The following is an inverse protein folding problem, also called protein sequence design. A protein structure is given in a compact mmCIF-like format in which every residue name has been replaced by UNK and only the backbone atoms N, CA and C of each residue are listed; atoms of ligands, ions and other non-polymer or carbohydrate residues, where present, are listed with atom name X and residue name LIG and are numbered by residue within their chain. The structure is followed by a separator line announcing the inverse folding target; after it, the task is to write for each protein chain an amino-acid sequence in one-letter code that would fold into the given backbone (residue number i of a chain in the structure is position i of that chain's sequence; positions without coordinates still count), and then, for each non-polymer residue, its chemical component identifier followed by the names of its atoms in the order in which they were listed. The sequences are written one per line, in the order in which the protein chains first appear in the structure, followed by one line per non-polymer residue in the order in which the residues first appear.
data_IF_166659787318
#
_entry.id   IF_166659787318
#
_cell.length_a   1.000
_cell.length_b   1.000
_cell.length_c   1.000
_cell.angle_alpha   90.00
_cell.angle_beta   90.00
_cell.angle_gamma   90.00
#
_symmetry.space_group_name_H-M   'P 1'
#
loop_
_entity.id
_entity.type
_entity.pdbx_description
1 polymer ?
#
# COMPACT_ATOMS: atom_id res chain seq x y z
N UNK A 1 15.15 -15.41 2.98
CA UNK A 1 15.88 -13.96 2.06
C UNK A 1 16.25 -14.06 1.06
N UNK A 2 16.02 -13.30 -0.38
CA UNK A 2 16.57 -12.84 -1.68
C UNK A 2 16.88 -11.42 -1.14
N UNK A 3 17.82 -11.14 -2.39
CA UNK A 3 18.13 -9.89 -2.88
C UNK A 3 16.74 -9.50 -3.95
N UNK A 4 16.08 -8.61 -3.48
CA UNK A 4 14.39 -8.30 -4.34
C UNK A 4 15.04 -6.89 -5.17
N UNK A 5 14.65 -6.94 -6.15
CA UNK A 5 14.58 -5.63 -6.53
C UNK A 5 13.28 -5.05 -6.28
N UNK A 6 13.36 -3.82 -5.73
CA UNK A 6 11.75 -3.35 -5.22
C UNK A 6 11.08 -2.44 -6.46
N UNK A 7 11.40 -2.07 -7.29
CA UNK A 7 11.03 -1.60 -8.86
C UNK A 7 10.17 -2.12 -9.22
N UNK A 8 10.96 -3.83 -9.43
CA UNK A 8 10.89 -4.86 -10.94
C UNK A 8 9.67 -5.58 -10.38
N UNK A 9 9.23 -5.68 -8.91
CA UNK A 9 8.46 -6.41 -7.74
C UNK A 9 6.98 -5.70 -7.77
N UNK A 10 7.43 -4.34 -7.51
CA UNK A 10 6.32 -3.28 -7.92
C UNK A 10 5.46 -2.97 -9.14
N UNK A 11 6.37 -2.78 -10.20
CA UNK A 11 6.09 -2.74 -11.44
C UNK A 11 5.20 -4.00 -11.67
N UNK A 12 5.87 -4.85 -11.70
CA UNK A 12 4.75 -6.42 -11.69
C UNK A 12 3.26 -6.39 -11.15
N UNK A 13 3.25 -6.10 -9.97
CA UNK A 13 2.29 -6.15 -9.30
C UNK A 13 1.52 -5.15 -9.80
N UNK A 14 1.98 -3.71 -10.29
CA UNK A 14 1.21 -2.96 -10.72
C UNK A 14 0.53 -3.10 -11.92
N UNK A 15 1.21 -3.77 -12.51
CA UNK A 15 0.63 -4.24 -14.16
C UNK A 15 -0.63 -5.50 -13.85
N UNK A 16 -0.30 -6.09 -12.62
CA UNK A 16 -1.24 -6.99 -12.48
C UNK A 16 -2.65 -6.52 -12.41
N UNK A 17 -2.79 -5.22 -11.42
CA UNK A 17 -3.59 -4.50 -11.02
C UNK A 17 -4.78 -3.53 -12.05
N UNK A 18 -3.38 -3.34 -13.26
CA UNK A 18 -4.01 -2.38 -14.07
C UNK A 18 -5.74 -2.86 -14.95
N UNK A 19 -6.31 -4.35 -14.60
CA UNK A 19 -7.52 -4.29 -15.55
C UNK A 19 -8.46 -4.00 -13.88
N UNK A 20 -8.36 -4.19 -12.49
CA UNK A 20 -8.86 -3.84 -11.63
C UNK A 20 -8.95 -2.03 -11.61
N UNK A 21 -7.75 -1.26 -11.81
CA UNK A 21 -7.94 -0.11 -11.56
C UNK A 21 -8.54 0.51 -12.77
N UNK A 22 -9.04 0.13 -14.07
CA UNK A 22 -9.47 -0.22 -14.68
C UNK A 22 -10.99 0.48 -14.66
N UNK A 23 -11.27 -0.89 -14.62
CA UNK A 23 -12.52 -1.51 -13.93
C UNK A 23 -13.23 -0.56 -12.85
N UNK A 24 -12.59 -0.25 -11.63
CA UNK A 24 -12.75 0.61 -10.58
C UNK A 24 -12.56 2.25 -10.99
N UNK A 25 -12.27 2.71 -12.19
CA UNK A 25 -11.99 3.79 -12.63
C UNK A 25 -10.88 4.25 -11.85
N UNK A 26 -9.78 4.07 -11.48
CA UNK A 26 -8.71 4.64 -10.84
C UNK A 26 -7.83 5.08 -12.07
N UNK A 27 -7.26 6.29 -11.88
CA UNK A 27 -5.97 6.59 -13.04
C UNK A 27 -5.11 6.36 -11.67
N UNK A 28 -3.73 5.66 -11.23
CA UNK A 28 -3.14 5.95 -10.50
C UNK A 28 -2.10 6.86 -11.03
N UNK A 29 -1.42 7.61 -10.01
CA UNK A 29 -0.31 8.27 -10.32
C UNK A 29 1.18 7.44 -9.76
N UNK A 30 1.27 6.93 -10.67
CA UNK A 30 3.10 6.17 -10.45
C UNK A 30 4.21 6.42 -10.50
N UNK A 31 4.52 7.11 -9.70
CA UNK A 31 6.38 7.61 -9.30
C UNK A 31 7.51 6.79 -8.94
N UNK A 32 7.85 5.85 -9.52
CA UNK A 32 8.95 5.34 -9.54
C UNK A 32 10.44 5.58 -9.49
N UNK A 33 11.45 5.55 -8.52
CA UNK A 33 12.61 6.11 -9.15
C UNK A 33 13.87 5.35 -10.08
N UNK A 34 14.15 6.03 -10.72
CA UNK A 34 15.17 5.47 -11.82
C UNK A 34 16.30 4.62 -11.41
N UNK A 35 16.64 4.47 -10.09
CA UNK A 35 17.90 3.56 -9.51
C UNK A 35 16.80 2.41 -8.99
N UNK A 36 17.18 1.70 -9.50
CA UNK A 36 17.22 0.55 -8.87
C UNK A 36 17.62 -0.16 -7.22
N UNK A 37 16.39 -0.25 -6.66
CA UNK A 37 16.42 -0.29 -4.96
C UNK A 37 16.34 -1.77 -4.71
N UNK A 38 17.50 -1.95 -3.82
CA UNK A 38 17.40 -3.86 -3.67
C UNK A 38 17.82 -3.99 -2.36
N UNK A 39 16.96 -4.65 -1.97
CA UNK A 39 16.50 -5.21 -0.62
C UNK A 39 16.63 -6.85 -0.34
N UNK A 40 17.43 -7.15 0.55
CA UNK A 40 17.51 -8.37 1.22
C UNK A 40 16.30 -8.76 1.50
N UNK A 41 14.72 -9.37 1.27
CA UNK A 41 13.70 -9.69 1.79
C UNK A 41 13.32 -10.96 1.17
N UNK A 42 11.85 -11.50 1.59
CA UNK A 42 11.26 -12.58 1.54
C UNK A 42 10.34 -11.89 -0.16
N UNK A 43 10.83 -12.63 -0.96
CA UNK A 43 9.74 -11.69 -2.03
C UNK A 43 8.61 -12.48 -1.80
N UNK A 44 7.99 -13.42 -1.82
CA UNK A 44 6.50 -13.96 -1.59
C UNK A 44 6.15 -12.98 -0.22
N UNK A 45 6.30 -12.84 0.60
CA UNK A 45 5.98 -11.39 1.71
C UNK A 45 6.00 -10.18 1.41
N UNK A 46 6.98 -9.72 -0.02
CA UNK A 46 6.81 -8.21 -0.56
C UNK A 46 6.07 -8.38 -1.49
N UNK A 47 5.31 -9.70 -1.98
CA UNK A 47 4.54 -9.52 -3.68
C UNK A 47 3.20 -9.41 -2.39
N UNK A 48 2.69 -10.29 -1.36
CA UNK A 48 1.94 -10.32 -0.32
C UNK A 48 1.71 -8.63 0.19
N UNK A 49 2.35 -8.14 1.04
CA UNK A 49 2.56 -6.96 0.77
C UNK A 49 2.25 -5.44 0.06
N UNK A 50 2.31 -5.42 -1.05
CA UNK A 50 1.89 -4.65 -1.85
C UNK A 50 0.60 -5.03 -2.40
N UNK A 51 0.00 -6.22 -2.55
CA UNK A 51 -1.50 -6.53 -2.83
C UNK A 51 -1.96 -6.41 -2.05
N UNK A 52 -1.70 -6.18 -0.50
CA UNK A 52 -2.44 -5.95 0.45
C UNK A 52 -3.07 -4.55 0.82
N UNK A 53 -2.17 -4.17 0.59
CA UNK A 53 -1.82 -2.41 0.77
C UNK A 53 -2.40 -1.84 -0.71
N UNK A 54 -2.00 -2.06 -2.11
CA UNK A 54 -3.66 -2.25 -2.99
C UNK A 54 -4.91 -2.31 -2.98
N UNK A 55 -4.99 -3.64 -2.90
CA UNK A 55 -6.46 -3.85 -2.07
C UNK A 55 -7.04 -3.08 -1.35
N UNK A 56 -6.28 -2.83 -0.03
CA UNK A 56 -6.58 -1.53 0.75
C UNK A 56 -7.04 -0.28 0.27
N UNK A 57 -6.29 0.30 -0.70
CA UNK A 57 -6.18 1.51 -1.02
C UNK A 57 -7.36 1.78 -1.84
N UNK A 58 -8.22 0.50 -2.90
CA UNK A 58 -8.92 0.62 -3.32
C UNK A 58 -10.08 0.53 -3.07
N UNK A 59 -10.29 -0.42 -1.26
CA UNK A 59 -11.71 -0.17 -0.74
C UNK A 59 -12.03 1.68 -0.50
N UNK A 60 -11.12 2.01 -0.09
CA UNK A 60 -10.68 3.27 0.46
C UNK A 60 -10.86 4.37 -0.45
N UNK A 61 -10.48 4.09 -1.59
CA UNK A 61 -10.28 5.49 -2.26
C UNK A 61 -11.57 6.04 -2.84
N UNK A 62 -11.24 7.83 -2.87
CA UNK A 62 -12.21 8.31 -3.67
C UNK A 62 -11.41 9.31 -4.67
N UNK A 63 -10.30 8.58 -4.67
CA UNK A 63 -9.74 9.35 -6.35
C UNK A 63 -8.19 10.00 -5.17
N UNK A 64 -7.25 10.25 -6.46
CA UNK A 64 -6.12 11.09 -6.16
C UNK A 64 -5.18 9.89 -5.51
N UNK A 65 -4.73 8.65 -6.10
CA UNK A 65 -4.18 7.21 -6.14
C UNK A 65 -3.10 7.50 -6.65
N UNK A 66 -1.63 7.33 -5.83
CA UNK A 66 -0.39 7.82 -6.17
C UNK A 66 0.03 6.10 -5.04
N UNK A 67 1.53 5.85 -6.02
CA UNK A 67 1.89 5.18 -5.58
C UNK A 67 3.53 5.74 -6.08
N UNK A 68 4.36 5.58 -5.24
CA UNK A 68 6.11 6.35 -5.30
C UNK A 68 7.17 5.44 -4.79
N UNK A 69 8.17 5.07 -5.22
CA UNK A 69 8.87 4.21 -4.96
C UNK A 69 10.29 5.41 -4.83
N UNK A 70 10.85 5.77 -3.53
CA UNK A 70 11.67 6.57 -3.48
C UNK A 70 13.39 5.92 -3.68
N UNK A 71 14.54 6.82 -3.88
CA UNK A 71 16.16 6.05 -4.10
C UNK A 71 16.20 5.88 -2.62
N UNK A 72 15.85 6.32 -1.64
CA UNK A 72 15.91 5.61 -0.36
C UNK A 72 15.58 4.32 0.00
N UNK A 73 14.34 4.01 -0.89
CA UNK A 73 13.43 2.47 -0.63
C UNK A 73 12.48 2.73 -0.17
N UNK A 74 11.69 4.18 0.33
CA UNK A 74 10.62 4.38 1.11
C UNK A 74 9.67 4.39 -0.24
N UNK A 75 8.28 3.17 0.19
CA UNK A 75 6.98 3.50 -0.67
C UNK A 75 6.19 4.25 0.00
N UNK A 76 5.39 5.23 -0.87
CA UNK A 76 4.80 5.76 -0.43
C UNK A 76 3.64 5.35 -1.25
N UNK A 77 2.25 5.14 -0.45
CA UNK A 77 0.97 4.68 -1.23
C UNK A 77 -0.11 5.77 -0.56
N UNK A 78 -0.59 6.67 -1.36
CA UNK A 78 -1.56 7.52 -1.11
C UNK A 78 -3.27 7.90 -1.98
N UNK A 79 -3.99 7.93 -1.47
CA UNK A 79 -5.58 8.05 -1.90
C UNK A 79 -5.72 8.76 -1.14
N UNK A 80 -6.81 9.73 -1.79
CA UNK A 80 -8.15 10.49 -1.21
C UNK A 80 -9.33 9.81 -0.82
N UNK A 81 -9.54 9.71 0.49
CA UNK A 81 -10.72 8.75 1.63
C UNK A 81 -11.05 9.85 2.26
N UNK A 82 -12.57 10.28 2.13
CA UNK A 82 -13.15 10.49 2.32
C UNK A 82 -14.16 10.02 3.97
N UNK A 83 -14.06 8.75 4.18
CA UNK A 83 -15.11 8.36 4.68
C UNK A 83 -14.02 7.87 5.93
N UNK A 84 -13.11 8.37 5.95
CA UNK A 84 -11.56 8.28 7.06
C UNK A 84 -11.75 9.73 8.04
N UNK A 85 -10.75 9.46 9.23
CA UNK A 85 -10.61 10.48 10.13
C UNK A 85 -9.48 10.14 10.87
N UNK A 86 -8.72 11.45 11.17
CA UNK A 86 -7.49 10.30 12.14
C UNK A 86 -7.94 9.26 13.65
N UNK A 87 -9.04 9.70 13.51
CA UNK A 87 -9.29 8.19 15.30
C UNK A 87 -9.02 6.93 13.95
N UNK A 88 -10.07 7.26 13.25
CA UNK A 88 -10.30 5.78 12.33
C UNK A 88 -8.79 5.55 11.99
N UNK A 89 -7.95 6.32 11.17
CA UNK A 89 -6.74 5.76 10.72
C UNK A 89 -5.86 5.23 11.53
N UNK A 90 -5.40 5.77 13.37
CA UNK A 90 -4.84 5.46 14.07
C UNK A 90 -5.52 3.65 14.06
N UNK A 91 -6.55 3.13 13.85
CA UNK A 91 -7.09 1.44 14.17
C UNK A 91 -6.31 0.86 12.78
N UNK A 92 -6.16 1.48 11.44
CA UNK A 92 -6.31 0.90 10.02
C UNK A 92 -5.64 -0.19 10.26
N UNK A 93 -4.36 -0.42 11.11
CA UNK A 93 -3.97 -1.94 11.43
C UNK A 93 -4.31 -3.13 12.19
N UNK A 94 -5.67 -2.96 12.92
CA UNK A 94 -5.84 -3.40 13.77
C UNK A 94 -6.58 -4.67 12.88
N UNK A 95 -6.77 -5.65 13.48
CA UNK A 95 -6.94 -7.05 12.75
C UNK A 95 -8.89 -6.88 12.60
N UNK A 96 -9.42 -7.24 11.51
CA UNK A 96 -10.62 -7.31 11.73
C UNK A 96 -11.52 -5.72 11.29
N UNK A 97 -9.93 -4.65 11.08
CA UNK A 97 -10.83 -3.23 11.53
C UNK A 97 -11.71 -3.04 9.61
N UNK A 98 -12.77 -2.61 10.23
CA UNK A 98 -13.44 -2.25 8.71
C UNK A 98 -13.64 -0.78 8.77
N UNK A 99 -14.07 0.15 7.53
CA UNK A 99 -15.10 1.35 7.58
C UNK A 99 -16.59 1.00 6.86
N UNK A 100 -17.19 1.48 7.73
CA UNK A 100 -18.55 1.57 7.01
C UNK A 100 -18.04 2.17 5.79
N UNK A 101 -19.26 1.70 4.75
CA UNK A 101 -19.35 2.18 3.44
C UNK A 101 -17.75 1.26 2.12
N UNK A 102 -17.12 0.76 3.24
CA UNK A 102 -16.05 0.25 2.90
C UNK A 102 -16.54 -0.84 1.17
N UNK A 103 -15.61 -0.85 0.28
CA UNK A 103 -15.98 -1.69 -0.96
C UNK A 103 -16.18 -3.48 -0.50
N UNK A 104 -15.17 -3.45 0.09
CA UNK A 104 -15.48 -4.86 0.86
C UNK A 104 -15.13 -5.09 2.40
N UNK A 105 -15.77 -5.92 3.05
CA UNK A 105 -15.85 -5.20 4.76
C UNK A 105 -14.90 -6.65 5.67
N UNK A 106 -13.96 -6.74 4.60
CA UNK A 106 -12.52 -8.03 4.99
C UNK A 106 -11.77 -7.47 6.63
N UNK A 107 -11.31 -6.51 6.70
CA UNK A 107 -10.46 -5.76 7.43
C UNK A 107 -9.65 -5.90 8.13
N UNK A 108 -8.88 -7.04 7.34
CA UNK A 108 -7.35 -7.60 7.40
C UNK A 108 -6.12 -6.96 6.74
N UNK A 109 -6.59 -6.20 5.03
CA UNK A 109 -5.56 -6.20 4.86
C UNK A 109 -4.19 -5.36 5.14
N UNK A 110 -4.35 -4.19 6.14
CA UNK A 110 -3.19 -3.73 6.53
C UNK A 110 -2.49 -4.25 7.32
N UNK A 111 -3.35 -5.02 8.40
CA UNK A 111 -3.35 -5.80 9.46
C UNK A 111 -2.14 -7.04 9.42
N UNK A 112 -1.83 -7.85 7.92
CA UNK A 112 -1.14 -8.59 7.25
C UNK A 112 -0.21 -7.67 6.93
N UNK A 113 -0.38 -6.97 5.88
CA UNK A 113 0.56 -5.88 5.50
C UNK A 113 1.96 -5.10 6.51
N UNK A 114 1.82 -5.10 7.63
CA UNK A 114 2.21 -4.77 8.99
C UNK A 114 2.90 -5.90 9.50
N UNK A 115 2.16 -7.06 9.95
CA UNK A 115 3.30 -8.42 10.19
C UNK A 115 4.20 -8.66 9.19
N UNK A 116 3.34 -8.68 8.09
CA UNK A 116 4.91 -9.17 6.83
C UNK A 116 6.08 -8.37 7.15
N UNK A 117 5.45 -6.79 6.88
CA UNK A 117 6.80 -5.41 6.76
C UNK A 117 7.62 -5.62 7.75
N UNK A 118 7.02 -6.12 9.33
CA UNK A 118 8.15 -6.16 10.16
C UNK A 118 8.59 -7.52 10.26
N UNK A 119 8.01 -8.47 9.78
CA UNK A 119 9.35 -9.59 9.82
C UNK A 119 10.41 -9.46 8.69
N UNK A 120 9.74 -8.54 7.88
CA UNK A 120 11.17 -8.29 6.99
C UNK A 120 12.06 -7.21 7.52
N UNK A 121 11.70 -6.83 8.84
CA UNK A 121 12.60 -5.48 9.66
C UNK A 121 12.36 -4.35 8.70
N UNK A 122 11.23 -4.49 8.26
CA UNK A 122 10.73 -2.78 7.89
C UNK A 122 9.90 -2.11 8.63
N UNK A 123 9.11 -0.73 8.55
CA UNK A 123 8.63 0.08 8.97
C UNK A 123 7.52 -0.37 8.16
N UNK A 124 6.18 0.65 8.82
CA UNK A 124 5.21 0.52 8.14
C UNK A 124 4.32 1.69 8.48
N UNK A 125 3.65 2.60 8.25
CA UNK A 125 3.51 3.84 9.26
C UNK A 125 1.80 4.36 8.15
N UNK A 126 0.52 4.78 8.75
CA UNK A 126 -0.28 5.38 7.95
C UNK A 126 -0.88 6.49 8.50
N UNK A 127 -0.92 7.71 8.05
CA UNK A 127 -1.56 9.17 8.46
C UNK A 127 -2.29 9.12 7.71
N UNK A 128 -3.40 10.14 8.27
CA UNK A 128 -4.43 10.90 7.33
C UNK A 128 -4.09 12.45 7.24
N UNK A 129 -3.56 12.98 5.99
CA UNK A 129 -3.42 14.37 5.87
C UNK A 129 -4.10 15.06 5.36
N UNK A 130 -4.94 15.86 5.13
CA UNK A 130 -5.13 16.65 4.29
C UNK A 130 -6.29 16.08 3.34
N UNK A 131 -7.71 14.63 4.14
CA UNK A 131 -8.18 14.04 3.19
C UNK A 131 -7.49 12.91 2.87
N UNK A 132 -6.22 12.90 2.94
CA UNK A 132 -5.85 11.53 2.30
C UNK A 132 -5.02 10.90 3.42
N UNK A 133 -5.06 9.54 3.13
CA UNK A 133 -4.94 8.39 3.73
C UNK A 133 -3.12 8.01 2.87
N UNK A 134 -2.16 8.18 3.96
CA UNK A 134 -0.75 8.23 3.21
C UNK A 134 -0.45 6.41 4.27
N UNK A 135 0.23 5.81 3.32
CA UNK A 135 0.73 4.70 3.82
C UNK A 135 2.24 4.88 3.51
N UNK A 136 3.16 4.84 4.39
CA UNK A 136 4.62 4.95 3.77
C UNK A 136 5.27 3.16 4.92
N UNK A 137 6.11 2.84 3.61
CA UNK A 137 7.01 1.36 4.00
C UNK A 137 8.29 1.70 3.71
N UNK A 138 8.70 1.28 4.35
CA UNK A 138 10.52 1.56 4.52
C UNK A 138 10.84 -0.08 5.23
N UNK A 139 12.19 -0.30 4.05
CA UNK A 139 12.79 -1.47 4.22
C UNK A 139 14.77 -1.51 4.98
#
# INVERSE_FOLDING_TARGET
KENCCINEILEEILAEYYSIFKRENIIPDINICHEKVYRNLNKNSLIRIFENILSNMIKYSNGDFKVNLERSGTLIFANKAENLDTTTVQKIFDRYFTVENAKSATGVGLSIAKQLVELNDGTITAKYIDGNLVVKVKF
#
